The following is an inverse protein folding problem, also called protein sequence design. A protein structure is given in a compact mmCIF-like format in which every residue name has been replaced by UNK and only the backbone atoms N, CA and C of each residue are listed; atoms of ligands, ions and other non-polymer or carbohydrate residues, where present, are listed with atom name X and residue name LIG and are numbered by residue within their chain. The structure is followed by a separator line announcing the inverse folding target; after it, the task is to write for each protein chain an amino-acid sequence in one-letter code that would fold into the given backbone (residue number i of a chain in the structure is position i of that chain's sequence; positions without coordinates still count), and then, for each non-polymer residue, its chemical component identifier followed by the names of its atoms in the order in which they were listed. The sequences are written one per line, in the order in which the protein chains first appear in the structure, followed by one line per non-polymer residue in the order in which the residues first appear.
data_IF_699132464550
#
_entry.id   IF_699132464550
#
_cell.length_a   1.000
_cell.length_b   1.000
_cell.length_c   1.000
_cell.angle_alpha   90.00
_cell.angle_beta   90.00
_cell.angle_gamma   90.00
#
_symmetry.space_group_name_H-M   'P 1'
#
loop_
_entity.id
_entity.type
_entity.pdbx_description
1 polymer ?
#
# COMPACT_ATOMS: atom_id res chain seq x y z
N UNK A 1 14.94 19.11 16.04
CA UNK A 1 14.93 17.77 15.91
C UNK A 1 14.52 17.86 14.57
N UNK A 2 15.28 17.11 13.31
CA UNK A 2 14.81 17.05 12.39
C UNK A 2 13.20 15.55 12.17
N UNK A 3 12.21 16.99 11.03
CA UNK A 3 11.30 15.97 10.94
C UNK A 3 11.12 14.80 10.20
N UNK A 4 10.25 14.07 10.88
CA UNK A 4 9.90 13.00 9.77
C UNK A 4 7.84 12.62 9.23
N UNK A 5 8.02 12.89 8.30
CA UNK A 5 6.69 13.30 7.71
C UNK A 5 5.73 12.16 8.19
N UNK A 6 5.69 11.16 8.01
CA UNK A 6 4.98 10.19 8.63
C UNK A 6 4.69 10.61 9.87
N UNK A 7 5.36 11.15 10.99
CA UNK A 7 5.24 11.47 12.50
C UNK A 7 4.44 13.10 12.24
N UNK A 8 4.57 13.40 11.52
CA UNK A 8 3.26 14.72 10.94
C UNK A 8 2.08 14.48 11.39
N UNK A 9 1.78 13.40 10.29
CA UNK A 9 -0.03 13.14 10.60
C UNK A 9 -0.56 13.02 11.76
N UNK A 10 -1.86 13.66 11.63
CA UNK A 10 -2.82 13.18 13.34
C UNK A 10 -3.17 12.21 12.80
N UNK A 11 -2.50 10.68 13.37
CA UNK A 11 -3.13 9.57 13.02
C UNK A 11 -4.73 9.67 13.87
N UNK A 12 -5.11 10.06 14.99
CA UNK A 12 -6.87 10.20 15.84
C UNK A 12 -7.37 10.74 14.91
N UNK A 13 -6.98 11.71 13.98
CA UNK A 13 -8.36 12.69 12.88
C UNK A 13 -8.48 11.99 11.35
N UNK A 14 -7.65 10.83 11.09
CA UNK A 14 -7.75 10.05 9.63
C UNK A 14 -8.67 9.25 9.24
N UNK A 15 -9.49 9.01 8.48
CA UNK A 15 -10.43 7.86 8.25
C UNK A 15 -9.77 7.03 7.10
N UNK A 16 -9.67 5.89 7.27
CA UNK A 16 -8.93 4.71 6.54
C UNK A 16 -10.56 4.12 5.94
N UNK A 17 -10.42 3.85 4.95
CA UNK A 17 -8.94 3.43 3.81
C UNK A 17 -9.03 4.59 2.71
N UNK A 18 -7.52 4.89 3.16
CA UNK A 18 -7.07 6.02 2.08
C UNK A 18 -5.89 6.13 1.12
N UNK A 19 -5.71 6.80 0.44
CA UNK A 19 -4.65 7.29 -0.19
C UNK A 19 -3.97 8.73 -0.47
N UNK A 20 -3.29 9.09 0.19
CA UNK A 20 -2.95 9.96 1.16
C UNK A 20 -1.03 10.13 -0.13
N UNK A 21 -0.99 11.51 -0.92
CA UNK A 21 0.44 11.78 -0.98
C UNK A 21 0.69 12.59 -0.15
N UNK A 22 2.00 12.10 0.60
CA UNK A 22 3.10 12.29 1.53
C UNK A 22 3.98 13.27 1.10
N UNK A 23 4.90 12.88 0.15
CA UNK A 23 5.67 14.17 -0.32
C UNK A 23 5.98 13.98 -1.81
N UNK A 24 6.62 14.93 -2.61
CA UNK A 24 7.58 14.64 -3.52
C UNK A 24 8.94 14.88 -3.27
N UNK A 25 9.83 14.06 -3.80
CA UNK A 25 11.45 14.53 -3.56
C UNK A 25 11.83 15.10 -4.98
N UNK A 26 13.00 16.32 -4.51
CA UNK A 26 13.88 15.94 -5.92
C UNK A 26 15.10 16.20 -5.58
N UNK A 27 15.34 15.23 -7.02
CA UNK A 27 16.77 15.16 -7.14
C UNK A 27 17.82 16.26 -7.87
N UNK A 28 19.18 16.24 -7.81
CA UNK A 28 20.20 17.44 -8.30
C UNK A 28 19.81 17.73 -9.55
N UNK A 29 18.96 16.72 -10.39
CA UNK A 29 18.84 17.04 -11.82
C UNK A 29 17.81 17.32 -12.38
N UNK A 30 16.85 17.59 -11.35
CA UNK A 30 15.29 17.69 -11.72
C UNK A 30 14.38 16.63 -11.37
N UNK A 31 14.91 15.66 -11.85
CA UNK A 31 14.00 14.05 -11.49
C UNK A 31 13.25 14.55 -9.93
N UNK A 32 11.92 13.43 -9.81
CA UNK A 32 11.03 13.57 -9.22
C UNK A 32 10.85 11.81 -8.61
N UNK A 33 10.70 12.00 -7.23
CA UNK A 33 9.95 10.96 -6.71
C UNK A 33 8.53 10.89 -5.76
N UNK A 34 7.36 10.85 -5.83
CA UNK A 34 6.43 11.08 -5.26
C UNK A 34 6.04 9.60 -4.06
N UNK A 35 5.84 9.80 -3.03
CA UNK A 35 5.17 8.66 -1.61
C UNK A 35 4.31 8.72 -1.28
N UNK A 36 3.82 7.99 -1.39
CA UNK A 36 2.21 7.54 -1.47
C UNK A 36 1.74 7.01 0.12
N UNK A 37 1.02 6.82 1.27
CA UNK A 37 0.35 6.44 2.15
C UNK A 37 -0.73 5.72 1.35
N UNK A 38 -0.71 4.66 1.45
CA UNK A 38 -1.83 3.70 1.21
C UNK A 38 -2.57 2.79 2.01
N UNK A 39 -4.21 3.64 3.04
CA UNK A 39 -3.88 3.43 4.12
C UNK A 39 -5.14 2.49 4.14
N UNK A 40 -5.08 1.22 4.51
CA UNK A 40 -6.23 0.39 4.59
C UNK A 40 -6.78 0.31 5.45
N UNK A 41 -6.24 0.14 6.97
CA UNK A 41 -7.07 -0.07 8.29
C UNK A 41 -6.75 1.17 9.19
N UNK A 42 -7.68 0.89 9.82
CA UNK A 42 -7.82 2.66 11.03
C UNK A 42 -6.80 2.59 11.95
N UNK A 43 -6.12 3.68 11.82
CA UNK A 43 -5.19 3.62 12.70
C UNK A 43 -5.16 3.96 14.69
N UNK A 44 -4.31 2.64 15.17
CA UNK A 44 -4.70 2.28 16.67
C UNK A 44 -6.17 1.84 17.00
N UNK A 45 -6.84 1.30 15.76
CA UNK A 45 -8.12 0.12 16.13
C UNK A 45 -7.78 -1.03 15.42
N UNK A 46 -6.79 -0.90 14.16
CA UNK A 46 -7.22 -2.40 13.54
C UNK A 46 -6.06 -2.65 13.12
N UNK A 47 -5.23 -3.83 13.11
CA UNK A 47 -3.77 -4.07 12.24
C UNK A 47 -3.64 -5.36 11.45
N UNK A 48 -3.45 -5.34 10.13
CA UNK A 48 -2.78 -6.35 10.00
C UNK A 48 -2.49 -7.96 10.56
N UNK A 49 -3.18 -8.82 10.37
CA UNK A 49 -2.31 -10.08 10.80
C UNK A 49 -0.46 -10.47 9.69
N UNK A 50 0.22 -10.61 10.28
CA UNK A 50 1.02 -10.72 9.65
C UNK A 50 1.81 -11.56 8.47
N UNK A 51 0.62 -12.69 8.61
CA UNK A 51 0.74 -13.98 7.55
C UNK A 51 -0.28 -13.02 6.13
N UNK A 52 -0.97 -12.53 6.12
CA UNK A 52 -2.17 -11.94 5.36
C UNK A 52 -1.27 -10.34 5.39
N UNK A 53 -0.47 -9.70 5.97
CA UNK A 53 0.05 -8.46 5.12
C UNK A 53 1.27 -9.00 4.15
N UNK A 54 1.77 -10.06 4.26
CA UNK A 54 2.91 -10.89 3.62
C UNK A 54 2.55 -11.05 2.39
N UNK A 55 1.16 -11.67 2.17
CA UNK A 55 0.22 -11.87 0.89
C UNK A 55 0.22 -10.44 -0.04
N UNK A 56 -0.57 -9.84 0.75
CA UNK A 56 -0.67 -8.79 0.38
C UNK A 56 0.21 -7.49 -0.46
N UNK A 57 1.50 -7.73 0.88
CA UNK A 57 3.14 -7.30 0.03
C UNK A 57 3.44 -8.05 -1.09
N UNK A 58 3.18 -9.02 -1.33
CA UNK A 58 3.94 -10.14 -2.48
C UNK A 58 2.41 -9.98 -4.12
N UNK A 59 1.40 -9.74 -3.64
CA UNK A 59 0.49 -9.42 -4.39
C UNK A 59 0.87 -7.74 -5.42
N UNK A 60 0.96 -6.73 -4.46
CA UNK A 60 1.28 -5.65 -4.83
C UNK A 60 2.37 -4.97 -5.17
N UNK A 61 3.42 -5.67 -4.69
CA UNK A 61 4.64 -5.86 -5.33
C UNK A 61 4.92 -6.33 -6.59
N UNK A 62 4.23 -7.01 -7.12
CA UNK A 62 4.63 -7.90 -8.33
C UNK A 62 3.70 -7.51 -8.82
N UNK A 63 2.38 -6.93 -8.98
CA UNK A 63 1.26 -6.86 -9.88
C UNK A 63 0.97 -5.01 -9.80
N UNK A 64 1.39 -4.36 -9.14
CA UNK A 64 1.28 -3.14 -8.71
C UNK A 64 2.14 -2.43 -10.26
N UNK A 65 3.69 -3.06 -10.81
CA UNK A 65 3.93 -2.87 -11.57
C UNK A 65 3.52 -3.00 -12.92
N UNK A 66 2.68 -3.49 -13.26
CA UNK A 66 1.77 -3.78 -14.53
C UNK A 66 0.82 -2.82 -14.90
N UNK A 67 0.28 -1.89 -13.59
CA UNK A 67 -1.37 -1.12 -13.37
C UNK A 67 -0.44 0.51 -13.44
N UNK A 68 0.93 0.26 -12.99
CA UNK A 68 1.29 1.55 -12.68
C UNK A 68 3.15 1.47 -13.16
N UNK A 69 3.40 2.55 -14.47
CA UNK A 69 5.11 2.61 -14.34
C UNK A 69 5.57 3.72 -13.29
N UNK A 70 7.20 3.16 -13.64
CA UNK A 70 8.49 4.07 -12.84
C UNK A 70 8.17 3.36 -10.69
N UNK A 71 7.20 2.43 -10.84
CA UNK A 71 7.08 2.08 -9.24
C UNK A 71 8.82 1.35 -8.67
N UNK A 72 8.93 2.38 -8.16
CA UNK A 72 10.31 2.12 -7.29
C UNK A 72 9.86 1.10 -6.27
N UNK A 73 8.90 0.77 -5.09
CA UNK A 73 9.10 -0.14 -3.43
C UNK A 73 7.09 0.57 -3.33
N UNK A 74 7.13 -0.94 -2.84
CA UNK A 74 6.01 -1.03 -2.06
C UNK A 74 6.46 -1.52 -0.65
N UNK A 75 5.57 -1.04 0.45
CA UNK A 75 6.90 -1.85 1.60
C UNK A 75 5.50 -1.77 2.62
N UNK A 76 5.18 -2.80 3.44
CA UNK A 76 4.04 -2.45 4.70
C UNK A 76 4.65 -1.67 5.45
N UNK A 77 3.63 -0.96 6.49
CA UNK A 77 4.31 -0.28 6.91
C UNK A 77 4.40 -0.97 8.88
N UNK A 78 5.12 -0.13 9.54
CA UNK A 78 5.24 -1.26 10.48
C UNK A 78 4.75 -1.26 11.68
N UNK A 79 3.21 -0.39 11.51
CA UNK A 79 1.97 -0.32 12.23
C UNK A 79 1.14 -1.29 11.83
N UNK A 80 1.70 -1.72 10.84
CA UNK A 80 0.97 -2.88 10.12
C UNK A 80 -0.91 -2.46 9.74
N UNK A 81 -0.71 -1.52 9.25
CA UNK A 81 -2.11 -0.39 8.92
C UNK A 81 -2.78 -0.37 7.72
N UNK A 82 -1.16 0.02 7.10
CA UNK A 82 -1.24 0.28 5.16
C UNK A 82 0.18 -0.13 4.59
N UNK A 83 0.49 0.43 3.43
CA UNK A 83 1.54 0.39 2.99
C UNK A 83 2.56 1.73 2.00
N UNK A 84 3.44 1.82 2.57
CA UNK A 84 4.07 2.99 1.57
C UNK A 84 4.39 2.26 0.09
N UNK A 85 3.91 3.03 -0.42
CA UNK A 85 4.53 3.26 -2.22
C UNK A 85 5.37 4.46 -2.67
N UNK A 86 6.67 4.41 -3.17
CA UNK A 86 7.77 5.09 -3.85
C UNK A 86 7.45 4.95 -5.45
N UNK A 87 7.48 6.36 -5.97
CA UNK A 87 7.51 6.03 -7.13
C UNK A 87 8.34 7.22 -8.12
N UNK A 88 8.57 7.01 -8.91
CA UNK A 88 9.14 7.79 -10.35
C UNK A 88 8.20 8.55 -10.50
N UNK A 89 8.49 10.12 -10.25
CA UNK A 89 7.96 11.46 -11.43
C UNK A 89 6.61 11.86 -10.01
N UNK A 90 5.77 13.17 -10.42
CA UNK A 90 5.72 13.79 -9.87
C UNK A 90 3.79 12.81 -10.07
N UNK A 91 3.06 11.96 -9.42
CA UNK A 91 2.33 11.86 -9.76
C UNK A 91 0.49 12.02 -8.95
N UNK A 92 0.07 11.73 -9.88
CA UNK A 92 -1.28 11.80 -8.80
C UNK A 92 -2.18 10.70 -8.15
N UNK A 93 -2.80 11.20 -6.67
CA UNK A 93 -3.36 10.19 -5.84
C UNK A 93 -4.56 9.52 -6.90
N UNK A 94 -4.93 10.47 -7.72
CA UNK A 94 -5.94 8.95 -8.69
C UNK A 94 -5.47 8.22 -9.51
N UNK A 95 -4.25 8.39 -9.87
CA UNK A 95 -3.65 7.45 -10.90
C UNK A 95 -3.21 5.85 -9.52
N UNK A 96 -2.95 6.63 -8.58
CA UNK A 96 -2.24 5.26 -7.58
C UNK A 96 -3.62 4.80 -6.86
N UNK A 97 -4.62 5.02 -6.88
CA UNK A 97 -6.01 4.27 -6.55
C UNK A 97 -5.81 3.65 -7.65
N UNK A 98 -6.04 3.93 -8.79
CA UNK A 98 -6.82 3.25 -9.84
C UNK A 98 -5.89 2.05 -10.21
N UNK A 99 -4.85 1.94 -10.00
CA UNK A 99 -4.24 1.00 -9.89
C UNK A 99 -3.99 0.21 -8.95
N UNK A 100 -4.01 0.76 -7.47
CA UNK A 100 -4.27 -0.31 -6.27
C UNK A 100 -5.55 -1.15 -6.58
N UNK A 101 -6.57 -0.37 -6.78
CA UNK A 101 -8.11 -0.87 -6.78
C UNK A 101 -8.17 -2.23 -7.76
N UNK A 102 -6.89 -1.72 -8.89
CA UNK A 102 -7.16 -2.84 -9.86
C UNK A 102 -6.62 -4.32 -9.46
N UNK A 103 -5.33 -3.81 -8.76
CA UNK A 103 -4.45 -5.11 -8.31
C UNK A 103 -4.88 -5.62 -7.19
N UNK A 104 -6.10 -5.05 -6.45
CA UNK A 104 -6.72 -6.24 -5.14
C UNK A 104 -7.98 -6.74 -6.14
N UNK A 105 -8.80 -6.28 -7.12
CA UNK A 105 -9.50 -7.02 -7.69
C UNK A 105 -9.04 -8.16 -8.19
N UNK A 106 -8.00 -8.12 -8.62
CA UNK A 106 -7.15 -9.41 -9.72
C UNK A 106 -6.93 -10.59 -8.27
N UNK A 107 -6.36 -9.66 -6.97
CA UNK A 107 -6.33 -10.29 -5.71
C UNK A 107 -7.48 -11.43 -5.67
N UNK A 108 -8.45 -11.00 -5.67
CA UNK A 108 -9.57 -11.62 -5.31
C UNK A 108 -10.25 -12.82 -6.42
N UNK A 109 -9.46 -13.18 -7.64
CA UNK A 109 -9.45 -13.82 -8.23
C UNK A 109 -8.35 -15.20 -8.59
N UNK A 110 -7.48 -14.77 -7.53
CA UNK A 110 -6.00 -15.24 -7.46
C UNK A 110 -6.12 -16.48 -7.00
N UNK A 111 -5.45 -17.51 -7.02
CA UNK A 111 -5.15 -18.79 -6.68
C UNK A 111 -3.81 -18.94 -6.08
N UNK A 112 -3.21 -18.02 -6.11
CA UNK A 112 -1.43 -18.57 -6.45
C UNK A 112 -1.00 -16.66 -5.11
N UNK A 113 0.02 -17.05 -5.01
CA UNK A 113 1.07 -16.03 -4.20
C UNK A 113 1.99 -15.73 -4.70
N UNK A 114 2.52 -14.57 -5.53
CA UNK A 114 4.22 -14.65 -6.17
C UNK A 114 4.95 -14.95 -5.51
N UNK A 115 5.84 -15.39 -5.67
CA UNK A 115 7.34 -15.51 -5.48
C UNK A 115 7.54 -16.13 -3.77
N UNK A 116 6.12 -16.94 -3.71
CA UNK A 116 5.86 -17.58 -2.46
C UNK A 116 6.60 -18.61 -2.25
N UNK A 117 7.97 -18.58 -2.71
CA UNK A 117 9.35 -19.89 -2.09
C UNK A 117 10.44 -19.46 -1.31
N UNK A 118 11.10 -20.50 -0.93
CA UNK A 118 12.24 -20.12 -0.30
C UNK A 118 13.43 -19.64 -0.38
N UNK A 119 13.38 -19.64 -1.92
CA UNK A 119 14.45 -19.39 -2.98
C UNK A 119 14.09 -17.43 -2.81
N UNK A 120 12.75 -17.13 -2.84
CA UNK A 120 12.37 -15.88 -3.42
C UNK A 120 12.06 -14.93 -2.31
N UNK A 121 11.45 -15.44 -1.08
CA UNK A 121 10.90 -14.79 0.00
C UNK A 121 12.05 -15.50 1.14
N UNK A 122 12.24 -14.38 2.26
CA UNK A 122 12.85 -14.89 3.67
C UNK A 122 12.08 -15.17 4.59
N UNK A 123 10.52 -15.49 4.51
CA UNK A 123 10.00 -16.28 5.72
C UNK A 123 7.78 -16.23 4.36
N UNK A 124 8.45 -17.55 3.57
CA UNK A 124 7.42 -17.89 2.29
C UNK A 124 6.44 -18.76 3.10
N UNK A 125 6.56 -19.34 4.71
CA UNK A 125 5.48 -20.08 5.49
C UNK A 125 4.70 -19.06 5.97
N UNK A 126 5.22 -18.28 6.62
CA UNK A 126 4.14 -16.81 7.76
C UNK A 126 3.36 -16.16 6.01
N UNK A 127 2.88 -16.93 5.20
CA UNK A 127 1.60 -16.11 4.09
C UNK A 127 0.21 -16.78 3.95
N UNK A 128 -0.54 -16.09 4.13
CA UNK A 128 -2.00 -16.17 3.97
C UNK A 128 -2.29 -15.30 2.61
N UNK A 129 -2.97 -16.27 1.45
CA UNK A 129 -3.69 -15.31 0.77
C UNK A 129 -5.33 -15.18 1.11
N UNK A 130 -5.70 -16.19 1.80
CA UNK A 130 -7.15 -16.08 2.52
C UNK A 130 -7.08 -15.00 3.21
N UNK A 131 -6.19 -14.39 4.07
CA UNK A 131 -6.08 -13.64 4.82
C UNK A 131 -6.20 -12.35 4.35
N UNK A 132 -5.30 -11.91 2.78
CA UNK A 132 -4.60 -10.93 1.91
C UNK A 132 -6.49 -10.32 1.23
N UNK A 133 -7.08 -11.82 0.76
CA UNK A 133 -8.46 -11.53 0.21
C UNK A 133 -9.85 -10.93 1.34
N UNK A 134 -9.38 -11.22 2.49
CA UNK A 134 -10.64 -10.94 2.99
C UNK A 134 -10.29 -9.27 3.16
N UNK A 135 -8.87 -8.85 3.62
CA UNK A 135 -8.75 -7.63 3.49
C UNK A 135 -8.58 -6.76 2.44
N UNK A 136 -8.70 -7.35 1.30
CA UNK A 136 -8.61 -6.64 -0.42
C UNK A 136 -10.41 -6.85 -0.61
N UNK A 137 -11.29 -7.44 -0.07
CA UNK A 137 -12.58 -7.55 -0.24
C UNK A 137 -12.79 -6.44 1.33
N UNK A 138 -12.57 -5.90 1.91
CA UNK A 138 -13.07 -4.96 3.08
C UNK A 138 -13.12 -3.33 2.34
N UNK A 139 -11.95 -3.44 1.95
CA UNK A 139 -10.85 -1.94 1.18
C UNK A 139 -11.85 -1.70 -0.30
N UNK A 140 -12.13 -2.53 -0.79
CA UNK A 140 -12.71 -3.03 -2.33
C UNK A 140 -14.51 -2.09 -1.74
N UNK A 141 -15.06 -3.18 -1.12
CA UNK A 141 -16.17 -2.66 -0.43
C UNK A 141 -16.87 -1.12 -0.31
N UNK A 142 -15.53 -0.59 0.60
CA UNK A 142 -15.70 0.97 1.41
C UNK A 142 -14.66 1.79 0.31
N UNK A 143 -14.02 1.28 -0.64
CA UNK A 143 -13.30 2.19 -1.31
C UNK A 143 -12.42 2.77 -0.95
N UNK A 144 -11.33 3.31 -1.62
CA UNK A 144 -10.48 3.91 -0.97
C UNK A 144 -10.49 5.66 -1.28
N UNK A 145 -10.66 6.57 -0.13
CA UNK A 145 -10.92 7.76 -0.01
C UNK A 145 -9.43 9.04 -0.57
N UNK A 146 -9.86 9.77 -1.06
CA UNK A 146 -8.44 10.50 -1.44
C UNK A 146 -8.74 11.46 -0.28
N UNK A 147 -9.72 12.07 0.18
CA UNK A 147 -10.00 12.65 1.57
C UNK A 147 -9.17 12.00 3.04
N UNK A 148 -8.33 12.25 3.25
CA UNK A 148 -7.98 11.63 4.78
C UNK A 148 -8.92 11.55 5.82
N UNK A 149 -9.25 12.54 6.04
CA UNK A 149 -10.47 13.02 6.98
C UNK A 149 -11.98 12.29 6.42
N UNK A 150 -12.01 11.84 5.69
CA UNK A 150 -13.27 11.15 4.98
C UNK A 150 -14.60 12.13 4.74
N UNK A 151 -15.71 11.88 3.99
CA UNK A 151 -16.81 12.58 3.72
C UNK A 151 -17.92 12.41 4.73
#
# INVERSE_FOLDING_TARGET
MKKVESFELDHTKVKAPFIRKCCVYEGGHGDKISKFDIRFLQPNKEAFGTAAMHALEHHLAYNIRENLDGVIDISPMGCRTGFYLSTWGDKDPIEIKAAVETVLRNLLKSEDIPASNEVQCGNYKDISLFGAKGYAKDVISKGFSLNIYGE
#
